data_IF_406976082691
#
_entry.id   IF_406976082691
#
_cell.length_a   1.000
_cell.length_b   1.000
_cell.length_c   1.000
_cell.angle_alpha   90.00
_cell.angle_beta   90.00
_cell.angle_gamma   90.00
#
_symmetry.space_group_name_H-M   'P 1'
#
loop_
_entity.id
_entity.type
_entity.pdbx_description
1 polymer ?
#
# COMPACT_ATOMS: atom_id res chain seq x y z
N UNK A 1 -5.32 33.39 -12.79
CA UNK A 1 -4.03 32.31 -11.54
C UNK A 1 -3.46 31.06 -12.25
N UNK A 2 -2.06 31.31 -12.49
CA UNK A 2 -1.49 30.40 -13.24
C UNK A 2 -1.47 29.05 -12.67
N UNK A 3 -1.74 28.05 -14.21
CA UNK A 3 -2.29 26.98 -13.61
C UNK A 3 -0.34 26.14 -13.06
N UNK A 4 -0.86 25.93 -11.74
CA UNK A 4 0.28 25.27 -11.22
C UNK A 4 0.05 23.66 -10.79
N UNK A 5 0.95 22.84 -11.53
CA UNK A 5 1.22 21.50 -11.68
C UNK A 5 0.38 21.04 -10.26
N UNK A 6 0.82 21.53 -9.09
CA UNK A 6 -0.02 20.88 -7.30
C UNK A 6 -1.61 21.57 -7.78
N UNK A 7 -2.04 22.09 -8.23
CA UNK A 7 -3.55 21.80 -8.71
C UNK A 7 -4.38 20.51 -9.35
N UNK A 8 -3.54 20.12 -10.09
CA UNK A 8 -3.74 19.12 -11.03
C UNK A 8 -3.11 17.66 -10.03
N UNK A 9 -2.41 18.01 -9.18
CA UNK A 9 -2.21 16.83 -7.60
C UNK A 9 -3.02 16.71 -7.35
N UNK A 10 -3.94 17.65 -6.91
CA UNK A 10 -4.63 17.69 -5.98
C UNK A 10 -6.22 17.00 -6.45
N UNK A 11 -6.42 17.26 -7.99
CA UNK A 11 -7.32 16.38 -8.27
C UNK A 11 -7.39 14.97 -8.81
N UNK A 12 -5.89 14.47 -9.30
CA UNK A 12 -5.54 13.31 -9.18
C UNK A 12 -6.01 12.48 -7.51
N UNK A 13 -5.26 13.32 -6.38
CA UNK A 13 -5.72 12.93 -5.30
C UNK A 13 -6.92 12.37 -5.02
N UNK A 14 -8.20 14.01 -5.39
CA UNK A 14 -9.58 13.50 -5.10
C UNK A 14 -10.16 12.01 -5.75
N UNK A 15 -9.64 11.96 -7.08
CA UNK A 15 -9.51 10.99 -7.80
C UNK A 15 -9.39 8.99 -7.28
N UNK A 16 -8.43 9.51 -6.92
CA UNK A 16 -7.64 7.91 -6.41
C UNK A 16 -7.86 8.13 -4.49
N UNK A 17 -8.35 8.86 -3.78
CA UNK A 17 -8.01 8.56 -2.54
C UNK A 17 -9.80 7.96 -2.01
N UNK A 18 -9.83 7.31 -1.12
CA UNK A 18 -11.60 6.96 -0.61
C UNK A 18 -11.83 7.98 -0.14
N UNK A 19 -13.52 7.95 -0.26
CA UNK A 19 -13.68 8.96 0.76
C UNK A 19 -14.54 8.43 2.70
N UNK A 20 -14.04 8.97 3.17
CA UNK A 20 -14.97 8.42 4.52
C UNK A 20 -15.76 7.24 4.67
N UNK A 21 -16.65 7.70 3.73
CA UNK A 21 -17.67 6.63 4.00
C UNK A 21 -17.43 5.36 3.35
N UNK A 22 -16.77 5.31 2.04
CA UNK A 22 -16.14 4.49 1.18
C UNK A 22 -15.12 3.42 2.23
N UNK A 23 -14.04 3.92 3.07
CA UNK A 23 -13.23 3.10 4.13
C UNK A 23 -13.98 2.87 4.51
N UNK A 24 -15.02 3.73 5.81
CA UNK A 24 -15.78 2.44 6.76
C UNK A 24 -16.57 1.70 5.97
N UNK A 25 -17.60 2.21 4.99
CA UNK A 25 -18.31 0.02 4.38
C UNK A 25 -16.81 -0.43 3.99
N UNK A 26 -15.38 -0.09 3.72
CA UNK A 26 -14.73 -1.26 3.27
C UNK A 26 -14.59 -2.42 4.89
N UNK A 27 -14.21 -0.91 5.82
CA UNK A 27 -13.31 -1.61 6.69
C UNK A 27 -14.91 -2.36 7.97
N UNK A 28 -16.10 -1.94 7.69
CA UNK A 28 -17.07 -2.43 8.61
C UNK A 28 -17.64 -4.37 7.49
N UNK A 29 -17.27 -4.03 6.48
CA UNK A 29 -17.01 -5.21 5.68
C UNK A 29 -15.98 -6.11 6.24
N UNK A 30 -14.35 -5.86 6.45
CA UNK A 30 -13.46 -7.01 7.33
C UNK A 30 -13.96 -6.97 8.23
N UNK A 31 -14.78 -6.15 9.48
CA UNK A 31 -14.77 -6.63 10.51
C UNK A 31 -15.91 -8.34 10.04
N UNK A 32 -17.07 -8.21 9.55
CA UNK A 32 -17.91 -9.17 9.56
C UNK A 32 -17.53 -10.72 9.07
N UNK A 33 -15.88 -10.08 8.29
CA UNK A 33 -14.97 -11.45 7.44
C UNK A 33 -14.20 -11.96 9.11
N UNK A 34 -13.92 -10.71 9.48
CA UNK A 34 -13.07 -11.09 11.02
C UNK A 34 -13.58 -11.60 12.00
N UNK A 35 -15.49 -11.55 12.37
CA UNK A 35 -16.02 -12.25 12.99
C UNK A 35 -16.72 -13.61 12.67
N UNK A 36 -16.33 -13.86 11.30
CA UNK A 36 -16.76 -15.15 10.80
C UNK A 36 -15.59 -15.86 11.12
N UNK A 37 -14.26 -15.33 10.99
CA UNK A 37 -13.36 -15.75 10.84
C UNK A 37 -12.84 -16.61 12.56
N UNK A 38 -13.50 -15.43 13.82
CA UNK A 38 -13.29 -15.91 15.06
C UNK A 38 -14.01 -17.02 15.49
N UNK A 39 -14.91 -17.76 14.24
CA UNK A 39 -15.41 -18.76 14.63
C UNK A 39 -15.07 -20.32 14.51
N UNK A 40 -14.10 -19.71 13.81
CA UNK A 40 -12.90 -21.08 13.40
C UNK A 40 -12.12 -21.49 14.63
N UNK A 41 -12.04 -22.49 14.51
CA UNK A 41 -10.92 -22.76 15.70
C UNK A 41 -9.59 -23.00 16.11
N UNK A 42 -9.25 -23.23 14.31
CA UNK A 42 -8.13 -22.36 14.28
C UNK A 42 -7.63 -21.30 14.57
N UNK A 43 -8.32 -20.37 14.12
CA UNK A 43 -7.62 -18.91 14.78
C UNK A 43 -7.82 -18.61 15.85
N UNK A 44 -6.65 -17.96 16.48
CA UNK A 44 -6.65 -17.32 18.25
C UNK A 44 -7.24 -16.00 17.98
N UNK A 45 -6.62 -15.08 17.01
CA UNK A 45 -7.05 -13.47 16.77
C UNK A 45 -6.92 -12.88 15.54
N UNK A 46 -7.94 -12.20 15.14
CA UNK A 46 -7.52 -11.56 13.69
C UNK A 46 -7.34 -9.70 14.05
N UNK A 47 -6.47 -9.60 13.17
CA UNK A 47 -6.42 -7.86 12.95
C UNK A 47 -6.61 -7.54 11.69
N UNK A 48 -7.07 -6.40 11.80
CA UNK A 48 -7.77 -5.77 10.76
C UNK A 48 -6.33 -5.09 10.19
N UNK A 49 -5.65 -4.72 9.39
CA UNK A 49 -4.40 -3.83 8.95
C UNK A 49 -4.34 -3.66 7.43
N UNK A 50 -3.42 -3.08 7.39
CA UNK A 50 -3.01 -3.21 6.03
C UNK A 50 -3.63 -1.13 5.47
N UNK A 51 -3.15 -0.88 4.08
CA UNK A 51 -3.20 0.66 3.73
C UNK A 51 -4.74 0.78 3.77
N UNK A 52 -5.80 -0.08 3.79
CA UNK A 52 -7.02 0.59 4.26
C UNK A 52 -6.88 1.00 5.74
N UNK A 53 -6.43 0.36 7.04
CA UNK A 53 -6.47 0.85 7.79
C UNK A 53 -5.69 1.79 8.23
N UNK A 54 -4.40 2.18 7.77
CA UNK A 54 -3.45 3.14 7.63
C UNK A 54 -3.80 4.52 6.97
N UNK A 55 -5.17 4.46 6.29
CA UNK A 55 -5.72 5.39 5.49
C UNK A 55 -4.62 6.01 3.92
N UNK A 56 -3.93 4.64 3.73
CA UNK A 56 -3.00 5.12 2.62
C UNK A 56 -3.08 4.57 1.28
N UNK A 57 -4.78 3.64 1.22
CA UNK A 57 -5.40 3.27 0.10
C UNK A 57 -5.80 3.89 -1.02
N UNK A 58 -5.62 3.16 -1.87
CA UNK A 58 -6.08 3.93 -3.72
C UNK A 58 -6.94 3.66 -3.69
N UNK A 59 -8.48 4.07 -4.18
CA UNK A 59 -9.53 3.38 -4.66
C UNK A 59 -9.53 2.70 -6.01
N UNK A 60 -10.16 1.77 -5.77
CA UNK A 60 -10.01 0.66 -6.84
C UNK A 60 -9.05 -0.47 -6.97
N UNK A 61 -8.12 -0.14 -6.09
CA UNK A 61 -6.85 -1.27 -6.34
C UNK A 61 -6.12 -1.86 -5.06
N UNK A 62 -6.87 -0.76 -3.33
CA UNK A 62 -6.49 -1.17 -2.51
C UNK A 62 -7.88 -2.51 -1.97
N UNK A 63 -7.42 -3.69 -1.76
CA UNK A 63 -8.57 -4.56 -0.66
C UNK A 63 -8.04 -4.44 1.05
N UNK A 64 -8.71 -4.62 1.84
CA UNK A 64 -8.51 -4.95 3.37
C UNK A 64 -7.80 -6.02 3.71
N UNK A 65 -6.87 -5.84 4.50
CA UNK A 65 -5.82 -7.13 4.63
C UNK A 65 -6.51 -7.33 6.11
N UNK A 66 -6.40 -8.59 6.17
CA UNK A 66 -6.93 -9.30 7.53
C UNK A 66 -5.86 -10.30 8.21
N UNK A 67 -4.84 -9.95 9.20
CA UNK A 67 -4.02 -10.99 9.30
C UNK A 67 -5.16 -11.95 10.88
N UNK A 68 -4.92 -13.14 10.05
CA UNK A 68 -5.89 -14.37 10.92
C UNK A 68 -4.34 -14.83 12.10
N UNK A 69 -4.62 -14.67 13.33
CA UNK A 69 -3.20 -15.33 14.02
C UNK A 69 -4.00 -16.82 14.20
N UNK A 70 -3.22 -17.77 13.97
CA UNK A 70 -3.49 -19.21 14.03
C UNK A 70 -2.49 -19.82 14.94
N UNK A 71 -3.56 -21.07 15.61
CA UNK A 71 -2.93 -22.22 16.35
C UNK A 71 -1.29 -22.84 15.96
N UNK A 72 -0.55 -22.63 16.72
CA UNK A 72 0.22 -23.34 16.49
C UNK A 72 0.12 -25.13 16.08
N UNK A 73 0.62 -24.88 14.43
CA UNK A 73 0.57 -26.34 14.00
C UNK A 73 2.24 -26.57 13.35
N UNK A 74 2.87 -27.69 13.71
CA UNK A 74 4.29 -28.40 13.03
C UNK A 74 4.17 -28.34 11.75
N UNK A 75 2.66 -28.73 11.07
CA UNK A 75 2.89 -28.97 9.69
C UNK A 75 2.46 -27.93 9.13
N UNK A 76 1.70 -26.85 9.64
CA UNK A 76 1.98 -25.68 8.87
C UNK A 76 2.86 -24.76 9.31
N UNK A 77 3.30 -25.02 10.31
CA UNK A 77 4.86 -23.94 10.56
C UNK A 77 5.79 -24.33 9.28
N UNK A 78 6.07 -25.78 9.08
CA UNK A 78 6.91 -26.32 7.96
C UNK A 78 6.05 -25.97 6.36
N UNK A 79 5.11 -25.37 6.29
CA UNK A 79 4.40 -25.53 4.99
C UNK A 79 2.81 -24.35 4.66
N UNK A 80 3.32 -23.04 4.57
CA UNK A 80 2.76 -22.11 4.54
C UNK A 80 1.24 -22.42 3.90
N UNK A 81 1.25 -23.34 2.69
CA UNK A 81 -0.20 -23.58 2.15
C UNK A 81 -0.39 -24.23 2.61
N UNK A 82 -0.58 -25.04 4.04
CA UNK A 82 -1.64 -25.81 4.84
C UNK A 82 -2.47 -24.77 5.27
N UNK A 83 -1.57 -23.72 6.02
CA UNK A 83 -2.75 -22.63 6.75
C UNK A 83 -3.30 -21.76 5.60
N UNK A 84 -2.90 -21.67 4.28
CA UNK A 84 -3.68 -20.93 3.27
C UNK A 84 -5.06 -21.70 3.38
N UNK A 85 -4.60 -23.36 2.51
CA UNK A 85 -5.74 -24.08 2.41
C UNK A 85 -7.15 -24.27 3.39
N UNK A 86 -6.05 -23.78 4.69
CA UNK A 86 -7.02 -24.28 5.98
C UNK A 86 -8.19 -23.06 6.33
N UNK A 87 -7.95 -22.05 5.96
CA UNK A 87 -8.52 -20.36 5.66
C UNK A 87 -9.57 -20.37 4.58
N UNK A 88 -8.94 -20.78 3.80
CA UNK A 88 -9.96 -20.91 2.11
C UNK A 88 -10.91 -22.01 2.47
N UNK A 89 -10.58 -23.06 2.66
CA UNK A 89 -11.87 -24.28 3.45
C UNK A 89 -13.04 -23.68 4.16
N UNK A 90 -12.37 -23.02 5.29
CA UNK A 90 -13.37 -22.36 5.94
C UNK A 90 -13.71 -21.44 5.74
N UNK A 91 -13.25 -20.45 5.36
CA UNK A 91 -14.08 -19.39 4.02
C UNK A 91 -15.30 -20.07 3.26
N UNK A 92 -14.59 -20.83 2.59
CA UNK A 92 -15.52 -21.30 1.11
C UNK A 92 -17.14 -21.88 1.16
N UNK A 93 -17.15 -22.08 2.81
CA UNK A 93 -18.35 -22.37 3.64
C UNK A 93 -19.89 -20.88 3.33
N UNK A 94 -19.19 -19.97 3.70
CA UNK A 94 -19.59 -18.32 3.62
C UNK A 94 -19.92 -17.46 2.79
N UNK A 95 -18.55 -17.59 1.88
CA UNK A 95 -18.16 -16.67 0.52
C UNK A 95 -18.54 -17.92 -0.87
N UNK A 96 -18.95 -17.24 -1.84
CA UNK A 96 -18.73 -18.11 -2.94
C UNK A 96 -17.55 -18.00 -3.87
N UNK A 97 -17.14 -16.46 -3.39
CA UNK A 97 -15.72 -15.89 -4.80
C UNK A 97 -14.76 -16.18 -3.85
N UNK A 98 -13.62 -16.92 -3.60
CA UNK A 98 -12.63 -16.69 -3.10
C UNK A 98 -11.23 -17.51 -3.76
N UNK A 99 -10.34 -16.94 -3.94
CA UNK A 99 -9.06 -17.17 -4.53
C UNK A 99 -7.76 -17.30 -3.41
N UNK A 100 -6.88 -18.32 -3.29
CA UNK A 100 -5.45 -18.95 -3.12
C UNK A 100 -4.94 -17.82 -3.76
N UNK A 101 -4.02 -17.46 -3.07
CA UNK A 101 -2.52 -16.75 -3.67
C UNK A 101 -1.53 -17.34 -2.44
N UNK A 102 -0.08 -17.21 -3.02
CA UNK A 102 0.85 -17.72 -2.39
C UNK A 102 0.88 -17.18 -0.98
N UNK A 103 0.30 -16.00 -0.60
CA UNK A 103 0.51 -15.20 0.67
C UNK A 103 -0.85 -14.87 1.48
N UNK A 104 -1.97 -14.90 0.74
CA UNK A 104 -3.57 -15.00 1.41
C UNK A 104 -4.66 -15.81 0.84
N UNK A 105 -5.64 -16.02 1.22
CA UNK A 105 -6.86 -16.27 0.49
C UNK A 105 -7.51 -14.64 0.28
N UNK A 106 -7.97 -14.65 -0.93
CA UNK A 106 -8.73 -13.38 -1.47
C UNK A 106 -9.90 -13.56 -1.27
N UNK A 107 -10.89 -12.78 -0.56
CA UNK A 107 -12.55 -12.79 -1.00
C UNK A 107 -12.43 -11.77 -1.75
N UNK A 108 -13.49 -12.07 -3.08
CA UNK A 108 -14.09 -11.34 -3.80
C UNK A 108 -15.47 -10.89 -3.19
N UNK A 109 -15.99 -9.40 -3.14
CA UNK A 109 -17.02 -9.47 -2.89
C UNK A 109 -17.52 -8.40 -4.46
N UNK A 110 -19.27 -8.68 -3.89
CA UNK A 110 -19.98 -8.08 -4.97
C UNK A 110 -19.60 -6.61 -5.26
N UNK A 111 -19.91 -6.10 -3.80
CA UNK A 111 -19.44 -4.59 -4.29
C UNK A 111 -18.45 -3.88 -3.02
N UNK A 112 -17.54 -3.30 -3.77
CA UNK A 112 -16.35 -2.42 -2.86
C UNK A 112 -15.44 -3.64 -3.41
N UNK A 113 -14.42 -2.87 -2.33
CA UNK A 113 -12.75 -3.82 -2.39
C UNK A 113 -12.94 -5.40 -2.15
N UNK A 114 -11.99 -5.93 -2.42
CA UNK A 114 -11.90 -7.57 -2.01
C UNK A 114 -11.25 -7.47 -0.46
N UNK A 115 -11.31 -8.69 0.26
CA UNK A 115 -10.66 -8.48 1.49
C UNK A 115 -9.41 -9.82 1.18
N UNK A 116 -8.01 -9.76 2.02
CA UNK A 116 -7.05 -10.41 1.55
C UNK A 116 -6.96 -11.10 3.45
N UNK A 117 -6.83 -12.23 3.22
CA UNK A 117 -6.64 -12.86 4.47
C UNK A 117 -5.77 -13.57 4.58
N UNK A 118 -4.99 -13.52 6.02
CA UNK A 118 -3.22 -13.47 5.46
C UNK A 118 -3.36 -14.60 6.96
N UNK A 119 -3.12 -15.93 6.80
CA UNK A 119 -2.96 -16.51 8.18
C UNK A 119 -1.38 -16.00 8.52
N UNK A 120 -1.38 -16.18 10.29
CA UNK A 120 0.16 -15.94 10.52
C UNK A 120 -0.04 -16.59 11.94
N UNK A 121 1.63 -17.09 12.38
CA UNK A 121 2.07 -17.57 13.38
C UNK A 121 2.70 -15.88 14.64
N UNK A 122 2.91 -16.11 15.49
CA UNK A 122 3.33 -15.19 16.68
C UNK A 122 4.52 -16.02 16.24
N UNK A 123 5.89 -14.63 16.58
CA UNK A 123 7.01 -14.86 15.99
C UNK A 123 7.74 -14.29 17.14
N UNK A 124 7.01 -13.65 18.10
CA UNK A 124 7.64 -12.54 19.38
C UNK A 124 6.96 -11.51 18.98
N UNK A 125 7.89 -10.35 20.39
CA UNK A 125 7.69 -8.94 20.21
C UNK A 125 8.88 -8.09 19.57
N UNK A 126 8.52 -7.37 18.86
CA UNK A 126 9.71 -6.15 18.56
C UNK A 126 10.00 -5.02 19.71
N UNK A 127 11.44 -4.28 19.38
CA UNK A 127 11.59 -3.19 20.82
C UNK A 127 10.48 -2.12 21.63
N UNK A 128 9.34 -1.88 20.86
CA UNK A 128 8.26 -1.67 21.38
C UNK A 128 7.30 -2.82 21.86
N UNK A 129 7.40 -3.76 22.11
CA UNK A 129 6.67 -4.56 22.87
C UNK A 129 5.06 -4.86 22.05
N UNK A 130 5.05 -4.77 20.94
CA UNK A 130 4.39 -5.26 19.69
C UNK A 130 4.62 -6.43 19.09
N UNK A 131 3.76 -7.04 19.08
CA UNK A 131 3.54 -8.58 18.56
C UNK A 131 4.22 -8.29 17.02
N UNK A 132 5.67 -9.24 17.01
CA UNK A 132 5.81 -9.82 15.28
C UNK A 132 4.90 -11.13 14.75
N UNK A 133 4.99 -11.05 13.59
CA UNK A 133 4.83 -12.13 13.24
C UNK A 133 5.08 -12.97 11.80
N UNK A 134 4.70 -14.30 11.92
CA UNK A 134 5.34 -14.88 10.34
C UNK A 134 4.25 -15.14 9.62
N UNK A 135 4.59 -14.84 8.54
CA UNK A 135 2.91 -14.11 7.25
C UNK A 135 3.76 -15.17 6.22
N UNK A 136 2.91 -15.97 5.32
CA UNK A 136 3.22 -16.73 4.22
C UNK A 136 4.15 -16.44 2.96
N UNK A 137 4.55 -16.56 2.52
CA UNK A 137 6.03 -16.27 1.54
C UNK A 137 5.75 -17.29 0.39
N UNK A 138 6.19 -16.79 -0.83
CA UNK A 138 6.53 -18.20 -1.95
C UNK A 138 7.54 -19.01 -1.88
N UNK A 139 7.11 -19.93 -2.00
CA UNK A 139 8.01 -21.67 -2.11
C UNK A 139 7.51 -21.95 -0.64
N UNK A 140 6.12 -21.56 -0.34
CA UNK A 140 5.86 -22.30 1.39
C UNK A 140 6.13 -21.83 2.09
N UNK A 141 7.06 -21.03 1.94
CA UNK A 141 7.67 -20.44 3.59
C UNK A 141 7.30 -19.52 4.88
N UNK A 142 7.69 -18.88 5.52
CA UNK A 142 7.45 -17.74 5.97
C UNK A 142 8.64 -16.65 6.51
N UNK A 143 7.91 -15.55 6.28
CA UNK A 143 8.65 -14.34 6.18
C UNK A 143 8.11 -13.23 7.77
N UNK A 144 9.05 -12.92 8.30
CA UNK A 144 8.78 -12.14 9.63
C UNK A 144 7.99 -10.76 9.27
N UNK A 145 7.10 -10.14 9.89
CA UNK A 145 6.06 -9.43 8.94
C UNK A 145 5.76 -8.01 10.79
N UNK A 146 5.86 -6.85 10.75
CA UNK A 146 5.61 -5.99 11.59
C UNK A 146 4.85 -4.72 11.17
N UNK A 147 3.36 -5.26 11.36
CA UNK A 147 2.95 -4.51 10.88
C UNK A 147 2.19 -3.32 12.10
N UNK A 148 2.70 -3.67 13.26
CA UNK A 148 2.45 -2.13 14.02
C UNK A 148 3.65 -1.04 14.18
N UNK A 149 5.08 -1.75 13.80
CA UNK A 149 5.61 -0.98 13.52
C UNK A 149 5.63 -0.15 12.37
N UNK A 150 5.29 -0.62 11.37
CA UNK A 150 4.87 -0.18 9.80
C UNK A 150 3.60 1.02 10.29
N UNK A 151 2.56 0.93 11.05
CA UNK A 151 1.40 1.35 11.43
C UNK A 151 1.74 2.69 12.16
N UNK A 152 2.52 2.44 13.19
CA UNK A 152 3.67 3.55 14.21
C UNK A 152 4.43 4.64 13.69
N UNK A 153 5.05 4.08 12.32
CA UNK A 153 5.84 4.92 11.66
C UNK A 153 4.93 5.56 10.52
N UNK A 154 4.24 5.59 9.98
CA UNK A 154 3.30 6.16 9.26
C UNK A 154 2.49 7.23 9.83
N UNK A 155 1.77 6.63 11.20
CA UNK A 155 0.73 7.95 11.92
C UNK A 155 1.80 9.02 12.97
N UNK A 156 2.98 8.51 13.34
CA UNK A 156 3.74 9.75 14.04
C UNK A 156 4.54 10.56 12.66
N UNK A 157 4.78 9.78 11.18
CA UNK A 157 5.24 11.13 10.39
C UNK A 157 3.74 11.71 10.11
N UNK A 158 2.58 11.31 9.90
CA UNK A 158 1.53 12.07 9.55
C UNK A 158 1.17 12.99 10.98
N UNK A 159 1.23 12.59 12.10
CA UNK A 159 1.38 13.54 13.12
C UNK A 159 2.36 15.13 12.67
N UNK A 160 3.27 14.73 12.75
CA UNK A 160 4.78 15.73 12.44
C UNK A 160 5.09 16.54 10.32
N UNK A 161 4.48 16.09 9.96
CA UNK A 161 3.86 16.54 8.81
C UNK A 161 2.60 16.66 7.77
N UNK A 162 1.86 16.28 8.50
CA UNK A 162 0.46 16.22 8.26
C UNK A 162 -0.21 15.30 7.20
N UNK A 163 -1.60 15.66 7.19
CA UNK A 163 -2.29 14.39 5.96
C UNK A 163 -1.25 14.15 4.74
N UNK A 164 -0.59 15.67 4.25
CA UNK A 164 0.02 15.58 2.98
C UNK A 164 0.95 14.20 3.12
N UNK A 165 1.55 13.78 3.89
CA UNK A 165 2.48 12.17 3.89
C UNK A 165 1.38 11.24 3.46
N UNK A 166 0.34 11.46 4.17
CA UNK A 166 -0.48 10.04 4.04
C UNK A 166 -0.84 10.24 1.98
N UNK A 167 -1.16 11.80 1.52
CA UNK A 167 -1.28 11.81 0.62
C UNK A 167 -0.43 11.41 -0.68
N UNK A 168 0.82 12.10 -0.11
CA UNK A 168 2.60 11.53 -0.76
C UNK A 168 2.75 10.11 -1.45
N UNK A 169 2.45 9.13 -0.36
CA UNK A 169 2.41 7.97 -0.03
C UNK A 169 0.99 7.65 -1.48
N UNK A 170 -0.28 7.84 -1.53
CA UNK A 170 -1.62 7.49 -2.43
C UNK A 170 -0.74 7.74 -3.80
N UNK A 171 -0.03 8.64 -4.09
CA UNK A 171 0.43 9.28 -5.51
C UNK A 171 1.26 8.76 -5.99
N UNK A 172 2.08 7.56 -4.77
CA UNK A 172 3.38 6.83 -5.10
C UNK A 172 2.82 5.94 -5.48
N UNK A 173 2.01 4.90 -5.01
CA UNK A 173 1.38 4.05 -4.76
C UNK A 173 0.48 4.11 -6.34
N UNK A 174 -0.05 4.93 -6.53
CA UNK A 174 -1.22 5.60 -7.86
C UNK A 174 0.16 5.18 -9.14
N UNK A 175 1.36 5.66 -9.14
CA UNK A 175 2.30 6.08 -9.96
C UNK A 175 2.73 4.16 -10.29
N UNK A 176 3.13 3.38 -9.08
CA UNK A 176 3.40 1.96 -9.02
C UNK A 176 2.08 1.47 -9.99
N UNK A 177 1.12 1.35 -9.77
CA UNK A 177 -0.12 1.00 -10.29
C UNK A 177 -0.26 1.33 -11.87
N UNK A 178 -0.18 2.70 -12.38
CA UNK A 178 -0.23 2.53 -13.57
C UNK A 178 1.00 2.42 -14.49
N UNK A 179 2.04 2.13 -13.79
CA UNK A 179 3.23 2.43 -14.34
C UNK A 179 3.86 -0.15 -14.15
N UNK A 180 2.83 -0.46 -13.97
CA UNK A 180 2.67 -1.91 -14.04
C UNK A 180 3.39 -2.67 -12.81
N UNK A 181 3.22 -1.92 -11.64
CA UNK A 181 3.36 -2.34 -10.51
C UNK A 181 5.11 -2.78 -9.72
N UNK A 182 5.96 -1.69 -10.40
CA UNK A 182 7.55 -2.02 -10.46
C UNK A 182 8.12 -2.08 -9.03
N UNK A 183 7.32 -1.39 -7.68
CA UNK A 183 7.91 -1.47 -6.67
C UNK A 183 6.15 -2.05 -5.53
N UNK A 184 6.78 -2.90 -4.95
CA UNK A 184 5.67 -3.15 -3.84
C UNK A 184 5.08 -2.12 -2.99
N UNK A 185 3.22 -2.16 -2.68
CA UNK A 185 3.12 -1.19 -1.67
C UNK A 185 3.59 -0.69 -0.75
N UNK A 186 3.78 -1.70 0.44
CA UNK A 186 4.88 -2.09 1.34
C UNK A 186 5.96 -1.13 1.22
N UNK A 187 6.93 -1.60 0.19
CA UNK A 187 7.98 -0.78 0.21
C UNK A 187 8.05 0.51 0.20
N UNK A 188 7.22 0.92 -1.14
CA UNK A 188 6.36 2.47 -1.46
C UNK A 188 6.41 3.34 0.53
N UNK A 189 5.60 2.58 0.92
CA UNK A 189 5.75 2.90 2.44
C UNK A 189 6.71 2.84 2.94
N UNK A 190 7.87 2.14 2.95
CA UNK A 190 9.11 2.31 3.86
C UNK A 190 10.17 3.33 2.75
N UNK A 191 10.12 3.30 1.85
CA UNK A 191 11.03 4.53 0.86
C UNK A 191 10.31 5.15 1.78
N UNK A 192 9.38 6.21 1.59
CA UNK A 192 7.81 7.20 2.27
C UNK A 192 8.79 7.59 3.45
N UNK A 193 8.64 6.08 4.34
CA UNK A 193 9.06 6.84 5.45
C UNK A 193 10.51 7.32 5.83
N UNK A 194 11.28 6.73 5.18
CA UNK A 194 12.81 7.04 5.15
C UNK A 194 13.15 7.77 5.03
N UNK A 195 12.80 8.46 3.67
CA UNK A 195 12.71 9.86 2.49
C UNK A 195 12.50 11.01 3.48
N UNK A 196 11.06 10.61 4.29
CA UNK A 196 10.95 11.90 5.03
C UNK A 196 10.94 11.80 6.58
N UNK A 197 11.74 10.64 7.18
CA UNK A 197 11.99 10.90 8.53
C UNK A 197 12.29 12.11 9.18
N UNK A 198 13.49 12.94 8.33
CA UNK A 198 13.79 14.12 8.92
C UNK A 198 13.15 15.29 9.02
N UNK A 199 12.41 15.51 8.15
CA UNK A 199 11.73 16.56 7.56
C UNK A 199 10.63 17.24 8.52
N UNK A 200 10.16 18.49 8.63
CA UNK A 200 9.74 19.32 9.40
C UNK A 200 7.78 19.59 8.69
N UNK A 201 8.06 19.51 7.64
CA UNK A 201 7.03 19.59 6.33
C UNK A 201 7.15 19.36 5.54
N UNK A 202 5.82 18.44 4.58
CA UNK A 202 6.06 18.20 3.32
C UNK A 202 6.09 19.08 2.38
N UNK A 203 7.06 18.77 1.44
CA UNK A 203 7.11 19.67 0.10
C UNK A 203 5.49 19.60 -0.73
N UNK A 204 5.43 20.21 -1.86
CA UNK A 204 3.97 19.90 -2.70
C UNK A 204 4.55 18.90 -3.43
N UNK A 205 3.20 18.15 -3.81
CA UNK A 205 3.01 17.08 -4.31
C UNK A 205 3.55 16.64 -5.31
N UNK A 206 4.22 17.22 -6.65
CA UNK A 206 5.17 17.13 -7.46
C UNK A 206 6.81 17.10 -6.73
N UNK A 207 6.87 17.78 -5.98
CA UNK A 207 8.53 17.54 -5.12
C UNK A 207 8.11 16.24 -4.42
N UNK A 208 7.15 16.40 -3.37
CA UNK A 208 7.55 14.90 -2.77
C UNK A 208 7.39 13.82 -3.38
N UNK A 209 6.62 13.41 -4.42
CA UNK A 209 6.86 12.52 -5.77
C UNK A 209 8.14 12.26 -6.64
N UNK A 210 8.78 13.55 -6.84
CA UNK A 210 9.93 13.58 -7.55
C UNK A 210 11.13 13.04 -6.28
N UNK A 211 11.40 13.52 -5.09
CA UNK A 211 11.58 13.39 -4.39
C UNK A 211 11.44 11.98 -3.69
N UNK A 212 10.45 11.69 -3.45
CA UNK A 212 10.11 9.85 -3.41
C UNK A 212 11.33 9.13 -4.90
N UNK A 213 11.10 9.17 -6.14
CA UNK A 213 11.36 8.57 -7.11
C UNK A 213 13.36 8.46 -6.96
N UNK A 214 13.59 9.87 -6.79
CA UNK A 214 15.08 10.01 -6.63
C UNK A 214 16.08 9.37 -5.32
N UNK A 215 15.16 9.24 -4.59
CA UNK A 215 15.33 8.28 -3.15
C UNK A 215 14.66 6.49 -3.40
N UNK A 216 14.02 6.20 -4.10
CA UNK A 216 13.77 5.04 -4.35
C UNK A 216 14.56 4.39 -5.85
N UNK A 217 15.27 5.64 -6.42
CA UNK A 217 16.19 4.96 -7.48
C UNK A 217 17.74 4.67 -6.42
N UNK A 218 18.23 5.74 -5.63
CA UNK A 218 19.44 5.98 -5.37
C UNK A 218 19.45 4.82 -4.41
N UNK A 219 18.39 4.03 -3.26
CA UNK A 219 18.41 3.64 -2.49
C UNK A 219 18.22 1.83 -3.00
N UNK A 220 17.27 1.69 -4.23
CA UNK A 220 17.31 0.07 -4.59
C UNK A 220 16.24 -0.75 -3.89
N UNK A 221 15.24 -0.42 -3.74
CA UNK A 221 14.40 -1.12 -2.76
C UNK A 221 14.48 -2.87 -2.73
N UNK A 222 14.75 -3.28 -1.88
CA UNK A 222 15.34 -5.17 -2.48
C UNK A 222 14.46 -5.71 -3.29
N UNK A 223 13.10 -5.66 -3.01
CA UNK A 223 12.09 -6.47 -3.75
C UNK A 223 11.94 -6.09 -5.31
N UNK A 224 12.33 -5.06 -5.69
CA UNK A 224 12.18 -4.24 -6.92
C UNK A 224 13.17 -5.18 -7.89
N UNK A 225 12.36 -5.89 -9.01
CA UNK A 225 13.15 -6.14 -9.88
C UNK A 225 14.13 -5.74 -11.11
N UNK A 226 14.98 -6.38 -11.45
CA UNK A 226 15.55 -5.31 -12.92
C UNK A 226 14.95 -4.57 -13.53
N UNK A 227 13.75 -4.90 -14.10
CA UNK A 227 12.42 -3.99 -14.76
C UNK A 227 12.63 -2.95 -13.83
N UNK A 228 12.10 -3.59 -12.99
CA UNK A 228 11.19 -2.32 -11.97
C UNK A 228 11.99 -1.21 -11.67
N UNK A 229 13.72 -1.31 -11.46
CA UNK A 229 14.88 -0.41 -11.48
C UNK A 229 14.69 0.58 -12.58
N UNK A 230 14.54 -0.24 -13.48
CA UNK A 230 14.76 0.71 -14.63
C UNK A 230 13.58 1.58 -14.90
N UNK A 231 12.46 1.13 -14.21
CA UNK A 231 10.99 1.89 -14.38
C UNK A 231 11.46 3.20 -13.31
N UNK A 232 12.16 3.07 -12.14
CA UNK A 232 11.88 3.80 -11.58
C UNK A 232 13.19 4.82 -11.57
N UNK A 233 14.28 3.88 -11.87
CA UNK A 233 14.91 5.36 -12.76
C UNK A 233 14.90 6.77 -13.84
N UNK A 234 13.62 5.71 -14.42
CA UNK A 234 12.87 6.38 -15.54
C UNK A 234 12.40 7.39 -14.93
N UNK A 235 11.33 7.67 -14.41
CA UNK A 235 10.59 8.12 -13.44
C UNK A 235 11.16 9.08 -12.79
N UNK A 236 12.12 9.25 -11.79
CA UNK A 236 13.07 10.23 -11.45
C UNK A 236 13.58 11.14 -12.18
N UNK A 237 14.02 10.53 -13.48
CA UNK A 237 14.71 11.55 -14.38
C UNK A 237 13.64 12.45 -14.89
N UNK A 238 12.52 11.66 -15.56
CA UNK A 238 11.26 12.58 -15.69
C UNK A 238 10.70 13.44 -14.99
N UNK A 239 10.13 13.16 -13.67
CA UNK A 239 9.92 13.77 -12.68
C UNK A 239 10.91 15.00 -12.25
N UNK A 240 12.25 14.80 -12.58
CA UNK A 240 12.97 16.08 -12.43
C UNK A 240 12.93 17.09 -13.45
N UNK A 241 12.77 16.19 -14.87
CA UNK A 241 12.83 17.51 -15.78
C UNK A 241 11.26 18.33 -16.02
N UNK A 242 10.43 17.34 -14.95
CA UNK A 242 8.33 17.96 -15.23
C UNK A 242 8.96 19.36 -14.00
N UNK A 243 9.98 19.39 -12.69
CA UNK A 243 10.17 20.24 -11.89
C UNK A 243 11.13 21.37 -12.88
N UNK A 244 11.73 21.14 -13.43
CA UNK A 244 12.62 22.03 -14.03
C UNK A 244 11.90 22.89 -14.91
N UNK A 245 10.92 22.32 -16.15
CA UNK A 245 10.14 22.90 -16.72
C UNK A 245 9.25 24.06 -16.24
N UNK A 246 8.77 23.38 -14.77
CA UNK A 246 7.88 24.36 -14.01
C UNK A 246 9.10 25.59 -13.58
N UNK A 247 9.77 25.11 -13.37
CA UNK A 247 10.32 26.58 -12.75
C UNK A 247 10.99 27.47 -13.66
N UNK A 248 11.15 26.42 -15.06
CA UNK A 248 11.51 27.88 -16.28
C UNK A 248 10.14 28.50 -16.56
N UNK A 249 8.45 28.43 -16.19
CA UNK A 249 7.92 29.02 -16.44
C UNK A 249 6.66 27.88 -17.70
N UNK A 250 7.27 26.78 -18.49
CA UNK A 250 6.99 25.82 -18.94
C UNK A 250 5.91 24.99 -18.13
N UNK A 251 4.69 25.39 -17.86
CA UNK A 251 3.63 24.45 -17.36
C UNK A 251 3.24 23.58 -17.96
N UNK A 252 3.26 23.33 -19.48
CA UNK A 252 2.49 22.82 -20.46
C UNK A 252 2.91 21.80 -20.52
N UNK A 253 4.73 22.06 -20.66
CA UNK A 253 5.67 20.75 -20.68
C UNK A 253 5.59 19.88 -19.66
N UNK A 254 5.83 20.70 -18.39
CA UNK A 254 5.45 20.28 -17.22
C UNK A 254 4.87 19.00 -16.88
N UNK A 255 3.46 19.69 -17.20
CA UNK A 255 1.77 18.56 -17.09
C UNK A 255 2.32 17.69 -18.06
N UNK A 256 2.54 17.81 -19.48
CA UNK A 256 2.55 16.64 -19.71
C UNK A 256 3.77 15.37 -19.63
N UNK A 257 5.33 15.43 -18.88
CA UNK A 257 5.73 14.83 -17.88
C UNK A 257 5.12 14.22 -16.95
N UNK A 258 4.45 14.73 -16.09
CA UNK A 258 3.29 14.18 -15.00
C UNK A 258 2.65 13.67 -15.70
N UNK A 259 1.76 13.91 -16.15
CA UNK A 259 0.69 12.71 -17.29
C UNK A 259 1.20 11.00 -17.68
N UNK A 260 2.54 11.92 -18.34
CA UNK A 260 3.50 10.44 -19.04
C UNK A 260 3.79 9.41 -17.66
N UNK A 261 3.73 9.80 -16.73
CA UNK A 261 4.19 8.99 -15.45
C UNK A 261 2.79 9.12 -14.60
N UNK A 262 1.78 9.55 -14.71
CA UNK A 262 0.96 9.12 -13.96
C UNK A 262 -0.90 8.78 -14.44
N UNK A 263 -0.30 8.62 -15.73
CA UNK A 263 -1.41 7.82 -16.96
C UNK A 263 -2.49 9.13 -16.92
N UNK A 264 -3.56 8.84 -17.33
CA UNK A 264 -4.56 9.23 -18.19
C UNK A 264 -5.37 9.90 -17.02
N UNK A 265 -5.29 9.49 -15.80
CA UNK A 265 -6.26 9.70 -15.07
C UNK A 265 -5.74 11.45 -14.20
N UNK A 266 -4.34 11.96 -14.53
CA UNK A 266 -4.15 12.86 -14.26
C UNK A 266 -4.66 14.03 -15.02
N UNK A 267 -4.91 15.43 -14.64
CA UNK A 267 -5.82 15.67 -15.47
C UNK A 267 -4.72 16.87 -16.47
N UNK A 268 -4.86 17.00 -17.40
CA UNK A 268 -4.44 17.89 -18.81
C UNK A 268 -4.98 19.70 -19.01
N UNK A 269 -6.21 19.42 -17.70
CA UNK A 269 -6.86 20.96 -18.14
C UNK A 269 -6.19 21.70 -17.98
N UNK A 270 -6.10 23.05 -18.41
CA UNK A 270 -5.56 24.41 -18.01
C UNK A 270 -6.90 25.20 -18.24
N UNK A 271 -6.86 25.65 -16.59
CA UNK A 271 -8.09 26.30 -16.63
C UNK A 271 -7.69 27.38 -16.38
#
# INVERSE_FOLDING_TARGET
MKNSPTKNFHILLDRISLTVPEQEAALNRAESVRENLMNFSLVQECVITGSMARSTAIRTFSDVDIIAIINDDPKMMENSKLAISAISDYLARTYSSIEDFDSAVHITLNDGPGIDVVPAFIAGKNTSGHSLFKIPAEQRSWINYDPAGQDQRIEQLSLQLGDEFKQAIRLAKWWSRANGSPIPSYEIEGVMSRTFLKWTEMPTPPEALATFFREADANKPDKVTGHGKSVIRKAALMAQDALELAAQGDTAGSMERWRCLLGEQFPTVVF
#
